data_IF_634911876739
#
_entry.id   IF_634911876739
#
_cell.length_a   1.000
_cell.length_b   1.000
_cell.length_c   1.000
_cell.angle_alpha   90.00
_cell.angle_beta   90.00
_cell.angle_gamma   90.00
#
_symmetry.space_group_name_H-M   'P 1'
#
loop_
_entity.id
_entity.type
_entity.pdbx_description
1 polymer ?
#
# COMPACT_ATOMS: atom_id res chain seq x y z
N UNK A 1 -11.68 37.42 -4.60
CA UNK A 1 -11.41 35.95 -4.91
C UNK A 1 -9.83 36.01 -4.24
N UNK A 2 -9.68 35.22 -3.34
CA UNK A 2 -8.57 34.82 -2.96
C UNK A 2 -8.12 33.64 -3.70
N UNK A 3 -7.03 33.89 -4.28
CA UNK A 3 -6.00 32.52 -4.91
C UNK A 3 -5.88 31.71 -4.04
N UNK A 4 -6.06 30.27 -3.59
CA UNK A 4 -5.59 29.50 -2.50
C UNK A 4 -4.36 29.64 -3.39
N UNK A 5 -3.18 29.87 -2.84
CA UNK A 5 -1.58 29.46 -2.72
C UNK A 5 -1.43 27.86 -2.23
N UNK A 6 -2.00 26.89 -3.33
CA UNK A 6 -1.47 25.90 -2.64
C UNK A 6 0.02 26.19 -2.32
N UNK A 7 0.46 25.38 -0.87
CA UNK A 7 2.01 25.28 -0.16
C UNK A 7 2.69 24.21 -1.30
N UNK A 8 3.08 24.14 -2.18
CA UNK A 8 3.60 23.15 -2.78
C UNK A 8 4.89 23.02 -2.15
N UNK A 9 5.23 21.97 -0.86
CA UNK A 9 6.44 21.84 -0.20
C UNK A 9 7.82 21.06 -1.21
N UNK A 10 8.89 21.52 -1.27
CA UNK A 10 10.31 21.16 -1.50
C UNK A 10 10.29 20.40 -1.12
N UNK A 11 10.90 19.17 -1.26
CA UNK A 11 11.40 17.77 -1.04
C UNK A 11 12.69 17.77 -1.37
N UNK A 12 13.86 16.77 -0.62
CA UNK A 12 14.84 16.39 -0.97
C UNK A 12 14.78 15.00 -0.45
N UNK A 13 16.12 13.64 -1.17
CA UNK A 13 16.15 12.87 -0.63
C UNK A 13 16.68 12.76 0.63
N UNK A 14 16.51 11.70 1.28
CA UNK A 14 17.33 11.00 2.52
C UNK A 14 18.58 11.20 2.49
N UNK A 15 19.27 11.33 3.55
CA UNK A 15 20.68 11.24 3.83
C UNK A 15 20.95 10.04 3.62
N UNK A 16 21.86 9.34 3.44
CA UNK A 16 22.28 7.40 3.98
C UNK A 16 22.32 7.45 5.01
N UNK A 17 22.51 8.00 6.03
CA UNK A 17 22.26 7.97 7.25
C UNK A 17 20.91 8.02 7.62
N UNK A 18 20.26 8.69 7.02
CA UNK A 18 18.65 8.95 7.28
C UNK A 18 18.17 7.55 6.43
N UNK A 19 18.33 6.85 5.34
CA UNK A 19 18.15 5.72 4.99
C UNK A 19 18.27 4.29 5.71
N UNK A 20 19.49 4.10 6.05
CA UNK A 20 20.15 3.12 7.11
C UNK A 20 19.00 3.26 8.21
N UNK A 21 18.93 4.26 8.87
CA UNK A 21 18.25 4.10 10.49
C UNK A 21 16.83 3.65 9.95
N UNK A 22 16.24 4.35 8.58
CA UNK A 22 14.70 4.01 8.34
C UNK A 22 14.81 2.73 7.92
N UNK A 23 15.66 1.96 6.87
CA UNK A 23 15.53 0.55 7.00
C UNK A 23 15.70 -0.15 7.93
N UNK A 24 16.55 0.41 9.21
CA UNK A 24 17.05 -0.88 10.63
C UNK A 24 15.57 -0.55 10.91
N UNK A 25 14.96 -0.14 11.35
CA UNK A 25 13.87 0.67 11.83
C UNK A 25 12.88 -0.28 11.04
N UNK A 26 12.37 -0.02 9.83
CA UNK A 26 11.55 -0.98 8.85
C UNK A 26 11.63 -2.21 9.09
N UNK A 27 12.77 -2.81 8.69
CA UNK A 27 13.67 -4.51 9.39
C UNK A 27 12.53 -4.92 10.76
N UNK A 28 12.78 -4.42 11.36
CA UNK A 28 12.33 -4.34 12.80
C UNK A 28 10.91 -4.60 12.73
N UNK A 29 10.42 -3.22 12.69
CA UNK A 29 8.39 -3.27 12.13
C UNK A 29 7.81 -4.40 11.28
N UNK A 30 8.67 -4.33 10.43
CA UNK A 30 8.19 -6.43 9.90
C UNK A 30 8.66 -7.27 10.60
N UNK A 31 9.75 -7.50 11.16
CA UNK A 31 10.24 -8.70 11.63
C UNK A 31 8.97 -8.92 12.86
N UNK A 32 8.47 -7.57 13.41
CA UNK A 32 7.71 -7.92 14.61
C UNK A 32 6.20 -8.52 13.91
N UNK A 33 5.87 -7.42 12.54
CA UNK A 33 4.68 -8.18 11.81
C UNK A 33 4.80 -9.14 11.74
N UNK A 34 5.60 -10.35 11.26
CA UNK A 34 5.51 -11.02 11.03
C UNK A 34 5.57 -12.06 12.25
N UNK A 35 6.42 -11.82 12.87
CA UNK A 35 6.20 -12.72 14.19
C UNK A 35 4.93 -12.80 15.30
N UNK A 36 4.15 -11.43 14.93
CA UNK A 36 3.09 -11.20 15.59
C UNK A 36 1.56 -12.24 14.99
N UNK A 37 1.79 -11.86 13.42
CA UNK A 37 1.02 -12.56 12.56
C UNK A 37 1.37 -14.26 12.72
N UNK A 38 2.69 -15.16 12.66
CA UNK A 38 2.56 -16.18 12.90
C UNK A 38 2.39 -16.72 13.82
N UNK A 39 2.04 -16.06 15.12
CA UNK A 39 1.79 -16.12 16.74
C UNK A 39 0.30 -15.75 16.74
N UNK A 40 -0.54 -15.31 15.60
CA UNK A 40 -2.03 -15.05 16.11
C UNK A 40 -2.82 -15.60 16.42
N UNK A 41 -2.15 -17.20 16.50
CA UNK A 41 -3.42 -18.11 17.66
C UNK A 41 -3.24 -18.19 19.07
N UNK A 42 -2.22 -17.02 19.05
CA UNK A 42 -1.29 -17.62 20.56
C UNK A 42 -1.91 -16.20 21.25
N UNK A 43 -2.22 -16.45 22.66
CA UNK A 43 -3.01 -15.49 23.50
C UNK A 43 -2.10 -14.22 23.83
N UNK A 44 -0.47 -14.77 23.58
CA UNK A 44 0.28 -13.24 24.04
C UNK A 44 0.75 -13.19 22.35
N UNK A 45 0.19 -12.96 21.35
CA UNK A 45 -0.04 -12.15 19.85
C UNK A 45 -0.18 -11.09 20.52
N UNK A 46 0.22 -9.60 19.56
CA UNK A 46 -0.40 -8.64 20.13
C UNK A 46 -1.48 -8.38 18.89
N UNK A 47 -1.82 -8.91 17.54
CA UNK A 47 -2.17 -9.09 16.85
C UNK A 47 -3.21 -10.42 16.26
N UNK A 48 -3.85 -10.95 17.23
CA UNK A 48 -4.74 -11.82 17.01
C UNK A 48 -5.69 -11.85 16.52
N UNK A 49 -6.26 -10.27 15.94
CA UNK A 49 -7.64 -9.87 15.04
C UNK A 49 -6.41 -9.40 14.03
N UNK A 50 -7.36 -9.38 12.73
CA UNK A 50 -7.30 -8.19 11.68
C UNK A 50 -7.10 -6.82 11.83
N UNK A 51 -8.01 -6.59 12.36
CA UNK A 51 -7.93 -4.60 12.65
C UNK A 51 -6.42 -4.76 13.65
N UNK A 52 -6.13 -5.41 14.54
CA UNK A 52 -5.02 -5.15 14.84
C UNK A 52 -3.60 -5.08 14.07
N UNK A 53 -3.77 -6.22 13.53
CA UNK A 53 -2.96 -6.83 11.90
C UNK A 53 -2.54 -5.00 11.27
N UNK A 54 -4.03 -4.81 10.66
CA UNK A 54 -4.10 -3.81 9.78
C UNK A 54 -3.45 -2.53 9.96
N UNK A 55 -3.70 -2.33 11.71
CA UNK A 55 -3.34 -0.88 12.64
C UNK A 55 -1.89 -1.68 12.52
N UNK A 56 -1.45 -2.16 12.67
CA UNK A 56 -0.08 -2.60 12.83
C UNK A 56 0.68 -2.28 11.25
N UNK A 57 0.35 -2.78 10.07
CA UNK A 57 0.96 -2.29 8.99
C UNK A 57 0.61 -1.33 8.35
N UNK A 58 -0.24 -0.80 9.25
CA UNK A 58 -0.60 0.81 8.10
C UNK A 58 0.34 1.82 8.71
N UNK A 59 0.88 1.59 9.96
CA UNK A 59 1.65 2.79 10.61
C UNK A 59 2.95 2.23 9.52
N UNK A 60 3.37 1.23 9.13
CA UNK A 60 4.62 0.53 8.11
C UNK A 60 4.17 1.59 6.82
N UNK A 61 3.09 1.43 6.35
CA UNK A 61 2.42 1.33 5.06
C UNK A 61 2.74 3.91 5.09
N UNK A 62 2.02 4.14 6.29
CA UNK A 62 1.99 5.28 6.34
C UNK A 62 3.52 6.31 6.63
N UNK A 63 4.10 5.09 6.91
CA UNK A 63 6.05 5.63 7.14
C UNK A 63 6.43 5.14 5.74
N UNK A 64 6.45 4.16 5.16
CA UNK A 64 6.95 4.50 3.45
C UNK A 64 6.37 5.22 2.59
N UNK A 65 5.41 5.74 2.84
CA UNK A 65 4.55 6.67 2.04
C UNK A 65 5.02 8.07 2.29
N UNK A 66 5.64 8.21 2.99
CA UNK A 66 6.60 9.39 3.96
C UNK A 66 7.80 9.56 3.26
N UNK A 67 8.43 8.24 2.90
CA UNK A 67 9.72 8.57 1.58
C UNK A 67 9.66 9.78 0.75
N UNK A 68 10.51 10.20 0.69
CA UNK A 68 10.54 11.36 -0.99
C UNK A 68 10.19 10.84 -2.07
N UNK A 69 9.75 11.39 -2.66
CA UNK A 69 9.60 10.83 -3.94
C UNK A 69 10.35 11.08 -5.35
N UNK A 70 12.05 11.32 -4.53
CA UNK A 70 13.34 11.65 -5.56
C UNK A 70 14.36 10.81 -5.18
N UNK A 71 14.97 10.86 -5.71
CA UNK A 71 16.07 9.78 -6.24
C UNK A 71 17.52 10.07 -5.27
N UNK A 72 18.01 9.50 -4.34
CA UNK A 72 17.40 7.62 -4.48
C UNK A 72 16.40 7.04 -3.77
N UNK A 73 15.78 8.39 -2.71
CA UNK A 73 14.94 7.42 -1.76
C UNK A 73 14.14 6.80 -2.62
N UNK A 74 13.45 7.26 -4.00
CA UNK A 74 12.39 6.66 -4.76
C UNK A 74 12.31 5.22 -4.64
N UNK A 75 13.04 4.72 -5.04
CA UNK A 75 13.91 3.31 -4.96
C UNK A 75 13.28 2.66 -4.17
N UNK A 76 13.99 3.20 -2.85
CA UNK A 76 13.66 2.59 -1.51
C UNK A 76 12.14 2.35 -0.97
N UNK A 77 11.56 3.62 -1.65
CA UNK A 77 9.75 3.97 -1.32
C UNK A 77 9.03 2.66 -1.66
N UNK A 78 9.62 2.36 -3.61
CA UNK A 78 8.71 1.33 -4.26
C UNK A 78 9.17 0.00 -3.73
N UNK A 79 10.44 -0.38 -3.35
CA UNK A 79 10.85 -1.46 -2.60
C UNK A 79 10.18 -2.15 -1.98
N UNK A 80 10.21 -1.47 -0.65
CA UNK A 80 9.08 -1.17 0.84
C UNK A 80 7.76 -1.51 0.19
N UNK A 81 7.67 -0.38 -0.61
CA UNK A 81 6.20 -0.93 -0.58
C UNK A 81 5.75 -2.46 -1.33
N UNK A 82 6.40 -2.62 -2.14
CA UNK A 82 6.21 -4.07 -2.79
C UNK A 82 6.09 -5.07 -1.80
N UNK A 83 7.03 -4.58 -0.64
CA UNK A 83 7.15 -5.43 0.61
C UNK A 83 6.30 -5.67 1.12
N UNK A 84 5.63 -4.43 1.37
CA UNK A 84 4.37 -4.56 2.45
C UNK A 84 3.22 -5.29 1.71
N UNK A 85 3.04 -4.72 0.77
CA UNK A 85 1.87 -5.09 -0.22
C UNK A 85 1.93 -6.98 -0.46
N UNK A 86 3.39 -7.08 -0.95
CA UNK A 86 3.07 -8.58 -0.98
C UNK A 86 2.85 -9.41 0.68
N UNK A 87 3.78 -8.76 1.80
CA UNK A 87 3.23 -8.76 3.36
C UNK A 87 1.73 -9.08 3.64
N UNK A 88 0.89 -8.45 3.79
CA UNK A 88 -0.46 -7.87 3.19
C UNK A 88 -1.21 -9.33 3.35
N UNK A 89 -1.10 -9.52 1.91
CA UNK A 89 -1.89 -10.15 0.67
C UNK A 89 -1.78 -11.55 1.31
N UNK A 90 -0.40 -12.01 1.59
CA UNK A 90 -0.47 -13.26 2.03
C UNK A 90 -0.70 -13.73 3.48
N UNK A 91 -0.79 -12.69 4.61
CA UNK A 91 -1.47 -12.38 5.97
C UNK A 91 -2.57 -12.68 6.41
N UNK A 92 -3.60 -11.69 5.06
CA UNK A 92 -5.10 -11.66 5.59
C UNK A 92 -5.81 -12.85 5.55
N UNK A 93 -5.25 -13.55 4.60
CA UNK A 93 -5.87 -14.61 4.97
C UNK A 93 -6.16 -15.73 6.09
N UNK A 94 -4.95 -15.73 7.05
CA UNK A 94 -4.94 -16.44 7.93
C UNK A 94 -5.67 -15.72 9.29
N UNK A 95 -7.02 -14.98 8.98
CA UNK A 95 -7.42 -14.22 10.01
C UNK A 95 -8.74 -14.94 10.02
N UNK A 96 -9.43 -15.11 10.94
CA UNK A 96 -11.04 -15.25 10.70
C UNK A 96 -12.22 -13.70 10.16
N UNK A 97 -12.29 -14.28 9.15
CA UNK A 97 -13.18 -12.89 8.19
C UNK A 97 -14.32 -12.71 9.28
N UNK A 98 -14.70 -11.47 9.75
CA UNK A 98 -16.03 -11.34 9.58
C UNK A 98 -16.15 -9.59 9.48
N UNK A 99 -17.96 -9.03 9.66
CA UNK A 99 -17.96 -8.21 9.02
C UNK A 99 -17.44 -6.77 9.44
N UNK A 100 -17.04 -6.65 10.35
CA UNK A 100 -16.34 -5.38 11.29
C UNK A 100 -14.68 -5.29 10.34
N UNK A 101 -13.86 -6.69 10.52
CA UNK A 101 -12.57 -6.81 10.00
C UNK A 101 -12.61 -6.58 8.22
N UNK A 102 -13.83 -7.00 7.25
CA UNK A 102 -13.76 -6.78 6.20
C UNK A 102 -14.22 -5.42 5.81
N UNK A 103 -14.79 -4.23 6.70
CA UNK A 103 -14.91 -2.80 6.65
C UNK A 103 -13.50 -2.17 6.43
N UNK A 104 -12.68 -2.74 7.71
CA UNK A 104 -11.40 -1.96 8.07
C UNK A 104 -10.18 -2.67 6.69
N UNK A 105 -10.24 -3.65 6.31
CA UNK A 105 -9.76 -3.96 5.35
C UNK A 105 -9.58 -3.04 4.14
N UNK A 106 -11.32 -3.03 3.97
CA UNK A 106 -11.59 -2.42 2.59
C UNK A 106 -10.98 -0.64 2.21
N UNK A 107 -10.94 -0.29 3.50
CA UNK A 107 -10.77 0.84 3.83
C UNK A 107 -8.89 1.02 3.97
N UNK A 108 -8.29 -0.36 4.36
CA UNK A 108 -6.80 -0.13 4.17
C UNK A 108 -6.68 -0.60 2.86
N UNK A 109 -7.12 -1.03 2.10
CA UNK A 109 -6.55 -1.47 0.52
C UNK A 109 -7.34 -0.07 -0.06
N UNK A 110 -7.80 0.75 0.40
CA UNK A 110 -8.05 1.87 -0.74
C UNK A 110 -7.24 2.50 -0.26
N UNK A 111 -6.58 2.83 0.86
CA UNK A 111 -5.37 3.34 1.19
C UNK A 111 -3.86 3.11 0.69
N UNK A 112 -3.71 1.86 0.59
CA UNK A 112 -2.28 1.07 -0.42
C UNK A 112 -2.80 1.65 -2.03
N UNK A 113 -3.97 1.31 -2.94
CA UNK A 113 -4.42 1.67 -3.74
C UNK A 113 -3.80 3.06 -3.67
N UNK A 114 -4.44 4.47 -3.06
CA UNK A 114 -3.95 5.44 -3.16
C UNK A 114 -2.43 5.69 -2.96
N UNK A 115 -1.93 4.73 -2.08
CA UNK A 115 -0.65 5.20 -2.17
C UNK A 115 0.38 5.03 -3.01
N UNK A 116 0.35 3.28 -3.75
CA UNK A 116 0.68 3.25 -4.69
C UNK A 116 0.80 3.95 -5.98
N UNK A 117 -0.36 4.40 -6.56
CA UNK A 117 -0.78 6.08 -7.45
C UNK A 117 -0.25 6.90 -7.22
N UNK A 118 0.57 7.35 -5.46
CA UNK A 118 0.91 8.47 -4.90
C UNK A 118 2.52 8.20 -5.81
N UNK A 119 2.60 6.84 -5.38
CA UNK A 119 4.69 6.63 -5.83
C UNK A 119 4.42 6.24 -7.34
N UNK A 120 3.61 6.21 -8.15
CA UNK A 120 3.62 5.70 -9.75
C UNK A 120 3.69 7.34 -9.94
N UNK A 121 3.29 7.84 -9.61
CA UNK A 121 2.96 9.41 -10.11
C UNK A 121 3.83 10.25 -9.53
N UNK A 122 4.91 9.99 -8.77
CA UNK A 122 6.09 10.69 -8.14
C UNK A 122 5.61 11.75 -7.07
N UNK A 123 4.57 11.22 -6.34
CA UNK A 123 3.89 12.17 -5.84
C UNK A 123 4.45 12.30 -3.73
N UNK A 124 4.05 13.26 -2.99
CA UNK A 124 4.34 13.13 -1.80
C UNK A 124 2.90 12.43 -1.34
N UNK A 125 2.99 11.86 0.11
CA UNK A 125 1.96 11.89 0.64
C UNK A 125 1.72 12.48 1.70
N UNK A 126 0.38 13.07 2.32
CA UNK A 126 -0.58 13.36 3.21
C UNK A 126 -1.25 12.61 4.19
N UNK A 127 -0.61 12.37 5.30
CA UNK A 127 -1.12 11.65 6.38
C UNK A 127 -2.43 12.23 6.83
N UNK A 128 -2.75 13.20 6.52
CA UNK A 128 -3.89 13.79 7.24
C UNK A 128 -5.57 13.55 6.21
N UNK A 129 -5.12 13.42 5.41
CA UNK A 129 -6.19 13.44 3.81
C UNK A 129 -5.88 11.60 3.67
N UNK A 130 -4.97 10.83 3.78
CA UNK A 130 -4.48 9.55 3.29
C UNK A 130 -4.11 9.80 1.61
N UNK A 131 -3.57 10.72 0.77
CA UNK A 131 -3.60 11.35 -0.41
C UNK A 131 -2.61 11.55 -1.06
N UNK A 132 -2.19 11.32 -2.42
CA UNK A 132 -1.05 12.07 -3.15
C UNK A 132 -0.83 13.43 -3.41
N UNK A 133 0.01 14.23 -2.81
CA UNK A 133 0.33 15.62 -2.88
C UNK A 133 1.46 15.74 -4.14
N UNK A 134 0.91 16.92 -4.63
CA UNK A 134 2.27 17.62 -5.41
C UNK A 134 3.43 18.19 -4.64
N UNK A 135 4.26 17.51 -4.98
CA UNK A 135 6.15 18.27 -4.30
C UNK A 135 6.80 18.99 -5.31
N UNK A 136 7.33 19.90 -5.14
CA UNK A 136 8.52 20.38 -6.23
C UNK A 136 9.63 20.01 -5.69
N UNK A 137 10.19 19.56 -7.18
CA UNK A 137 11.67 18.77 -6.57
C UNK A 137 12.70 20.14 -6.94
N UNK A 138 14.06 19.73 -6.35
CA UNK A 138 14.89 21.07 -6.35
C UNK A 138 15.63 20.98 -7.78
N UNK A 139 15.88 21.62 -8.26
CA UNK A 139 16.95 21.81 -9.56
C UNK A 139 17.70 20.49 -9.22
N UNK A 140 17.29 19.66 -10.64
CA UNK A 140 18.56 18.68 -10.59
C UNK A 140 18.16 17.56 -10.20
N UNK A 141 17.36 17.74 -9.51
CA UNK A 141 16.66 16.18 -8.50
C UNK A 141 15.93 15.50 -9.77
N UNK A 142 15.89 13.76 -9.83
CA UNK A 142 15.25 13.21 -10.46
C UNK A 142 14.24 12.02 -9.62
N UNK A 143 13.16 11.50 -10.13
CA UNK A 143 12.72 10.86 -9.40
C UNK A 143 12.54 9.54 -10.36
N UNK A 144 12.81 8.48 -10.49
CA UNK A 144 13.15 7.37 -11.33
C UNK A 144 11.62 6.75 -10.96
N UNK A 145 10.96 6.63 -12.44
CA UNK A 145 9.83 5.49 -12.45
C UNK A 145 10.05 3.97 -11.91
N UNK A 146 9.07 3.64 -11.51
CA UNK A 146 9.17 1.87 -11.26
C UNK A 146 9.50 1.33 -12.46
N UNK A 147 10.95 0.31 -12.33
CA UNK A 147 11.46 -0.64 -13.50
C UNK A 147 10.12 -1.35 -13.98
N UNK A 148 10.00 -1.93 -15.57
CA UNK A 148 9.66 -2.74 -15.82
C UNK A 148 8.88 -4.40 -14.86
N UNK A 149 10.21 -4.88 -14.49
CA UNK A 149 10.57 -5.83 -13.25
C UNK A 149 9.01 -5.64 -12.47
N UNK A 150 9.69 -4.32 -11.49
CA UNK A 150 8.58 -3.76 -10.90
C UNK A 150 7.28 -4.05 -10.84
N UNK A 151 7.07 -3.12 -12.33
CA UNK A 151 5.64 -3.30 -12.54
C UNK A 151 4.87 -4.18 -12.68
N UNK A 152 5.75 -5.58 -13.35
CA UNK A 152 5.40 -6.62 -13.49
C UNK A 152 4.76 -7.48 -12.24
N UNK A 153 5.92 -7.23 -11.49
CA UNK A 153 5.99 -7.80 -10.18
C UNK A 153 4.34 -7.22 -9.38
N UNK A 154 4.44 -5.83 -9.11
CA UNK A 154 3.09 -5.05 -8.80
C UNK A 154 2.35 -5.97 -9.20
N UNK A 155 1.50 -5.77 -10.87
CA UNK A 155 0.57 -6.75 -11.01
C UNK A 155 0.47 -7.56 -10.82
N UNK A 156 1.99 -8.78 -10.69
CA UNK A 156 1.19 -10.22 -10.48
C UNK A 156 0.95 -10.61 -9.01
N UNK A 157 0.85 -9.52 -8.07
CA UNK A 157 0.88 -8.91 -6.58
C UNK A 157 -0.97 -9.16 -6.50
N UNK A 158 -1.08 -7.93 -7.21
CA UNK A 158 -2.31 -7.21 -7.19
C UNK A 158 -3.38 -8.23 -7.58
N UNK A 159 -3.07 -8.45 -9.03
CA UNK A 159 -4.02 -9.56 -9.33
C UNK A 159 -4.48 -11.30 -8.23
N UNK A 160 -3.31 -11.76 -7.86
CA UNK A 160 -3.00 -13.04 -7.35
C UNK A 160 -3.66 -12.14 -6.15
N UNK A 161 -3.37 -11.49 -5.28
CA UNK A 161 -3.57 -10.82 -4.14
C UNK A 161 -5.26 -11.01 -3.77
N UNK A 162 -6.19 -10.25 -4.73
CA UNK A 162 -7.28 -9.71 -5.21
C UNK A 162 -7.98 -11.13 -4.99
N UNK A 163 -7.90 -12.25 -5.85
CA UNK A 163 -8.05 -13.59 -5.77
C UNK A 163 -7.99 -14.10 -4.15
N UNK A 164 -7.07 -14.02 -3.99
CA UNK A 164 -7.19 -14.45 -2.67
C UNK A 164 -8.00 -13.94 -1.47
N UNK A 165 -8.27 -12.69 -1.73
CA UNK A 165 -8.93 -11.80 -0.62
C UNK A 165 -10.61 -12.24 -1.22
N UNK A 166 -10.74 -12.42 -2.18
CA UNK A 166 -11.86 -12.85 -2.89
C UNK A 166 -12.73 -14.01 -1.98
N UNK A 167 -11.55 -14.98 -2.39
CA UNK A 167 -12.19 -16.72 -1.82
C UNK A 167 -11.88 -15.98 -0.41
N UNK A 168 -11.00 -15.62 0.64
CA UNK A 168 -11.16 -15.29 2.03
C UNK A 168 -12.39 -14.86 2.41
N UNK A 169 -13.27 -13.59 1.30
CA UNK A 169 -14.01 -13.12 1.85
C UNK A 169 -15.18 -14.24 1.50
N UNK A 170 -15.25 -14.58 0.59
CA UNK A 170 -16.35 -16.02 0.48
C UNK A 170 -16.79 -16.90 1.39
N UNK A 171 -15.55 -16.76 2.19
CA UNK A 171 -15.77 -17.92 3.59
C UNK A 171 -16.81 -17.43 4.64
N UNK A 172 -16.74 -15.92 4.39
CA UNK A 172 -17.63 -14.95 5.41
C UNK A 172 -19.45 -15.15 4.51
N UNK A 173 -19.63 -15.79 3.62
CA UNK A 173 -20.89 -15.58 2.93
C UNK A 173 -21.22 -16.86 2.67
N UNK A 174 -22.11 -17.33 4.18
CA UNK A 174 -23.23 -17.83 4.31
C UNK A 174 -24.48 -16.90 3.96
N UNK A 175 -24.48 -15.76 4.10
CA UNK A 175 -25.80 -15.04 4.06
C UNK A 175 -25.61 -13.59 3.52
N UNK A 176 -24.84 -13.09 3.19
CA UNK A 176 -25.10 -11.71 2.62
C UNK A 176 -24.14 -11.62 1.36
N UNK A 177 -25.37 -10.85 0.65
CA UNK A 177 -25.16 -11.17 -0.98
C UNK A 177 -23.98 -9.85 -1.56
N UNK A 178 -23.69 -9.83 -2.36
CA UNK A 178 -22.91 -9.56 -3.80
C UNK A 178 -22.32 -7.65 -3.81
N UNK A 179 -22.70 -7.47 -2.85
CA UNK A 179 -22.39 -5.84 -3.14
C UNK A 179 -21.35 -5.49 -2.36
N UNK A 180 -20.67 -6.32 -1.56
CA UNK A 180 -18.77 -6.01 -1.30
C UNK A 180 -18.13 -6.52 -2.20
N UNK A 181 -17.95 -7.99 -2.49
CA UNK A 181 -17.58 -8.46 -3.96
C UNK A 181 -16.69 -7.38 -4.62
N UNK A 182 -17.91 -7.16 -5.38
CA UNK A 182 -17.69 -5.75 -6.54
C UNK A 182 -16.93 -4.72 -6.39
N UNK A 183 -16.99 -4.40 -4.96
CA UNK A 183 -15.59 -3.44 -4.14
C UNK A 183 -14.42 -3.47 -4.20
N UNK A 184 -14.18 -4.92 -4.38
CA UNK A 184 -12.80 -5.48 -4.60
C UNK A 184 -12.72 -5.95 -6.17
N UNK A 185 -13.01 -5.73 -7.30
CA UNK A 185 -12.71 -5.77 -8.44
C UNK A 185 -12.64 -4.48 -8.98
N UNK A 186 -12.99 -3.79 -8.53
CA UNK A 186 -13.09 -1.84 -8.42
C UNK A 186 -11.32 -1.33 -8.17
N UNK A 187 -11.16 -1.89 -6.87
CA UNK A 187 -10.03 -1.57 -6.07
C UNK A 187 -8.38 -2.09 -7.40
N UNK A 188 -7.81 -1.51 -7.09
CA UNK A 188 -6.35 -1.16 -7.85
C UNK A 188 -6.62 -0.93 -9.47
N UNK A 189 -8.04 -0.73 -9.94
CA UNK A 189 -7.85 -0.57 -11.17
C UNK A 189 -7.34 0.66 -11.66
N UNK A 190 -7.44 1.73 -11.17
CA UNK A 190 -6.70 2.82 -11.07
C UNK A 190 -5.15 2.94 -11.32
N UNK A 191 -4.45 2.21 -10.20
CA UNK A 191 -3.22 1.77 -10.34
C UNK A 191 -3.05 0.03 -11.73
N UNK A 192 -3.47 -0.64 -11.78
CA UNK A 192 -3.55 -1.13 -13.35
C UNK A 192 -3.48 -0.23 -14.48
N UNK A 193 -5.00 0.65 -14.61
CA UNK A 193 -4.72 1.76 -15.70
C UNK A 193 -3.04 2.52 -15.76
N UNK A 194 -2.85 3.28 -14.57
CA UNK A 194 -1.23 4.06 -14.60
C UNK A 194 -0.33 3.18 -14.76
N UNK A 195 -0.24 2.00 -14.69
CA UNK A 195 0.85 0.79 -15.21
C UNK A 195 0.55 0.67 -16.54
N UNK A 196 -0.40 0.91 -17.04
CA UNK A 196 -0.33 1.02 -18.52
C UNK A 196 -0.93 -0.81 -18.76
N UNK A 197 -2.18 -1.68 -17.62
CA UNK A 197 -2.38 -3.09 -18.07
C UNK A 197 -3.73 -3.05 -18.41
N UNK A 198 -4.29 -1.97 -18.19
CA UNK A 198 -5.91 -1.75 -18.66
C UNK A 198 -6.41 -1.71 -20.27
N UNK A 199 -5.27 -0.99 -20.99
CA UNK A 199 -5.26 -0.47 -22.36
C UNK A 199 -6.03 -1.57 -23.20
N UNK A 200 -5.94 -2.74 -22.99
CA UNK A 200 -6.21 -3.57 -23.91
C UNK A 200 -7.20 -4.69 -23.97
N UNK A 201 -8.59 -4.38 -23.78
CA UNK A 201 -9.58 -4.77 -23.32
C UNK A 201 -11.10 -4.69 -24.53
N UNK A 202 -10.83 -3.22 -25.17
CA UNK A 202 -11.89 -2.68 -25.68
C UNK A 202 -11.02 -2.13 -27.00
N UNK A 203 -10.79 -2.97 -28.17
CA UNK A 203 -10.20 -2.67 -29.23
C UNK A 203 -11.79 -3.49 -30.05
N UNK A 204 -13.37 -3.03 -30.50
CA UNK A 204 -13.87 -3.32 -31.62
C UNK A 204 -13.87 -4.76 -31.51
#
# INVERSE_FOLDING_TARGET
>A
MRMSTSNVSTTTPLSTTQERRLLDYLDEQFLELTRGYKKRSHPSSNLTTLPAYLDASQRILDLILQIPPVDPSASLRSTLLLRLTGEVFNSVPGYTPDEQSLSVLLDWLRDLDRGWLAVLRSRGWDLATRSGTSVQLPDGTRSTPLSQTERTRLKSMLVAGTEMLEEWIEALRTDVETTQAGRLEDLFSGVLAEMGFLRGEFSV
#
